data_IF_952793990393
#
_entry.id   IF_952793990393
#
_cell.length_a   1.000
_cell.length_b   1.000
_cell.length_c   1.000
_cell.angle_alpha   90.00
_cell.angle_beta   90.00
_cell.angle_gamma   90.00
#
_symmetry.space_group_name_H-M   'P 1'
#
loop_
_entity.id
_entity.type
_entity.pdbx_description
1 polymer ?
#
# COMPACT_ATOMS: atom_id res chain seq x y z
N UNK A 1 -16.35 93.56 -8.26
CA UNK A 1 -15.79 93.87 -9.69
C UNK A 1 -15.18 92.37 -9.36
N UNK A 2 -15.65 90.84 -10.74
CA UNK A 2 -15.35 90.47 -11.28
C UNK A 2 -14.55 89.24 -10.73
N UNK A 3 -14.08 88.07 -10.60
CA UNK A 3 -14.54 87.15 -11.68
C UNK A 3 -13.93 85.74 -10.87
N UNK A 4 -15.12 85.15 -10.65
CA UNK A 4 -16.16 83.85 -11.81
C UNK A 4 -14.87 82.65 -11.76
N UNK A 5 -14.35 81.76 -11.10
CA UNK A 5 -13.89 80.68 -11.02
C UNK A 5 -14.51 79.45 -12.12
N UNK A 6 -13.75 79.70 -13.55
CA UNK A 6 -14.23 78.51 -14.28
C UNK A 6 -14.18 77.30 -14.11
N UNK A 7 -15.61 76.67 -13.32
CA UNK A 7 -15.97 75.10 -13.43
C UNK A 7 -15.49 74.63 -14.70
N UNK A 8 -14.68 73.58 -14.75
CA UNK A 8 -14.35 72.62 -16.30
C UNK A 8 -15.35 71.60 -15.64
N UNK A 9 -16.43 71.32 -16.21
CA UNK A 9 -17.19 69.93 -16.59
C UNK A 9 -16.51 68.96 -17.58
N UNK A 10 -16.04 67.99 -16.99
CA UNK A 10 -15.30 66.99 -18.10
C UNK A 10 -16.66 66.35 -18.04
N UNK A 11 -16.97 66.44 -19.34
CA UNK A 11 -18.76 65.45 -19.71
C UNK A 11 -17.55 63.73 -19.91
N UNK A 12 -17.67 63.07 -18.87
CA UNK A 12 -17.09 61.70 -18.98
C UNK A 12 -18.47 61.04 -19.87
N UNK A 13 -18.23 60.81 -21.13
CA UNK A 13 -19.18 60.02 -21.95
C UNK A 13 -19.14 58.64 -21.65
N UNK A 14 -20.03 58.08 -21.00
CA UNK A 14 -20.46 57.01 -20.04
C UNK A 14 -20.91 55.79 -21.45
N UNK A 15 -21.13 56.33 -22.50
CA UNK A 15 -21.52 55.00 -23.62
C UNK A 15 -20.89 54.94 -24.45
N UNK A 16 -19.18 54.58 -23.93
CA UNK A 16 -18.38 54.10 -24.71
C UNK A 16 -17.37 52.63 -23.96
N UNK A 17 -18.28 51.95 -23.36
CA UNK A 17 -17.74 50.66 -22.61
C UNK A 17 -18.40 49.56 -23.40
N UNK A 18 -17.55 49.33 -24.43
CA UNK A 18 -18.55 48.04 -25.09
C UNK A 18 -17.55 47.07 -24.17
N UNK A 19 -17.82 45.89 -23.66
CA UNK A 19 -17.19 45.09 -23.16
C UNK A 19 -17.17 44.51 -24.08
N UNK A 20 -15.38 43.85 -24.16
CA UNK A 20 -15.24 43.09 -25.37
C UNK A 20 -16.68 41.38 -25.03
N UNK A 21 -17.02 41.09 -26.25
CA UNK A 21 -18.07 39.86 -26.54
C UNK A 21 -17.41 39.15 -26.11
N UNK A 22 -18.25 38.19 -24.54
CA UNK A 22 -17.67 37.29 -23.65
C UNK A 22 -16.72 36.34 -25.07
N UNK A 23 -15.93 36.21 -24.43
CA UNK A 23 -15.00 34.75 -25.29
C UNK A 23 -15.59 33.70 -24.57
N UNK A 24 -16.70 32.79 -25.36
CA UNK A 24 -17.23 31.33 -25.22
C UNK A 24 -16.38 30.73 -24.76
N UNK A 25 -15.89 30.45 -23.48
CA UNK A 25 -15.05 29.42 -22.60
C UNK A 25 -15.69 28.33 -22.95
N UNK A 26 -14.20 27.82 -23.85
CA UNK A 26 -15.15 26.35 -24.32
C UNK A 26 -14.85 25.85 -22.61
N UNK A 27 -15.58 25.32 -22.21
CA UNK A 27 -15.74 24.22 -21.08
C UNK A 27 -14.93 23.18 -21.19
N UNK A 28 -13.19 22.64 -20.44
CA UNK A 28 -12.85 21.48 -21.36
C UNK A 28 -13.75 20.53 -21.17
N UNK A 29 -13.63 19.71 -22.03
CA UNK A 29 -14.28 18.67 -21.94
C UNK A 29 -13.70 17.23 -21.02
N UNK A 30 -13.85 17.13 -20.43
CA UNK A 30 -13.42 16.33 -19.42
C UNK A 30 -13.13 14.70 -20.20
N UNK A 31 -12.10 14.34 -19.98
CA UNK A 31 -11.63 13.40 -20.96
C UNK A 31 -12.28 12.06 -20.55
N UNK A 32 -12.88 11.26 -21.68
CA UNK A 32 -13.61 9.96 -20.99
C UNK A 32 -12.29 8.96 -20.37
N UNK A 33 -12.80 8.49 -19.48
CA UNK A 33 -12.15 7.70 -17.86
C UNK A 33 -11.91 6.50 -18.78
N UNK A 34 -13.38 5.92 -19.35
CA UNK A 34 -13.28 4.23 -19.59
C UNK A 34 -12.65 3.53 -19.36
N UNK A 35 -11.23 4.16 -20.50
CA UNK A 35 -9.78 3.05 -20.76
C UNK A 35 -9.17 3.47 -19.43
N UNK A 36 -8.64 3.94 -18.88
CA UNK A 36 -8.55 4.27 -17.68
C UNK A 36 -9.05 3.39 -16.93
N UNK A 37 -10.44 3.16 -16.22
CA UNK A 37 -11.04 2.62 -15.25
C UNK A 37 -11.02 1.13 -15.81
N UNK A 38 -10.89 0.65 -17.15
CA UNK A 38 -9.92 -0.27 -17.72
C UNK A 38 -9.09 -1.11 -17.33
N UNK A 39 -7.92 -0.35 -17.44
CA UNK A 39 -6.78 -0.56 -17.41
C UNK A 39 -6.71 -0.85 -15.77
N UNK A 40 -6.90 0.46 -14.75
CA UNK A 40 -7.18 0.04 -13.50
C UNK A 40 -7.65 -1.25 -13.23
N UNK A 41 -8.93 -1.75 -13.28
CA UNK A 41 -9.18 -3.00 -13.07
C UNK A 41 -8.45 -3.91 -13.79
N UNK A 42 -8.17 -4.17 -14.51
CA UNK A 42 -6.73 -4.84 -15.26
C UNK A 42 -6.22 -5.20 -14.35
N UNK A 43 -5.17 -3.72 -13.86
CA UNK A 43 -4.03 -4.09 -13.26
C UNK A 43 -4.35 -4.37 -11.87
N UNK A 44 -5.60 -4.63 -11.30
CA UNK A 44 -6.12 -4.83 -9.45
C UNK A 44 -6.11 -6.78 -10.03
N UNK A 45 -6.89 -6.80 -10.91
CA UNK A 45 -6.79 -8.35 -11.52
C UNK A 45 -5.94 -9.45 -11.87
N UNK A 46 -4.89 -8.61 -12.37
CA UNK A 46 -3.64 -9.23 -12.26
C UNK A 46 -3.11 -9.29 -10.95
N UNK A 47 -3.16 -8.08 -10.02
CA UNK A 47 -2.65 -8.73 -8.95
C UNK A 47 -3.09 -9.42 -7.81
N UNK A 48 -4.48 -9.36 -7.98
CA UNK A 48 -5.22 -10.61 -7.35
C UNK A 48 -5.02 -11.89 -7.58
N UNK A 49 -5.14 -12.05 -9.52
CA UNK A 49 -5.66 -13.32 -9.80
C UNK A 49 -3.66 -14.09 -10.03
N UNK A 50 -2.82 -13.31 -9.80
CA UNK A 50 -1.72 -13.73 -10.71
C UNK A 50 -0.46 -13.25 -9.62
N UNK A 51 -0.40 -12.34 -9.18
CA UNK A 51 0.94 -11.72 -8.61
C UNK A 51 0.95 -12.25 -6.97
N UNK A 52 -0.24 -12.34 -6.18
CA UNK A 52 -0.13 -12.22 -4.84
C UNK A 52 -0.61 -13.97 -4.97
N UNK A 53 -0.70 -14.63 -5.95
CA UNK A 53 -1.07 -16.54 -5.80
C UNK A 53 0.75 -16.49 -5.86
N UNK A 54 1.39 -16.19 -7.14
CA UNK A 54 2.94 -16.44 -7.01
C UNK A 54 3.63 -16.15 -5.59
N UNK A 55 3.36 -15.45 -5.51
CA UNK A 55 4.08 -14.54 -4.09
C UNK A 55 3.69 -15.79 -2.52
N UNK A 56 2.79 -16.44 -2.82
CA UNK A 56 2.58 -17.51 -1.54
C UNK A 56 2.93 -18.19 -2.16
N UNK A 57 3.44 -19.17 -3.37
CA UNK A 57 4.09 -19.94 -3.97
C UNK A 57 5.55 -19.87 -4.40
N UNK A 58 5.82 -18.98 -4.60
CA UNK A 58 7.35 -18.89 -4.73
C UNK A 58 8.22 -18.85 -3.65
N UNK A 59 9.48 -19.75 -3.85
CA UNK A 59 10.51 -20.28 -3.31
C UNK A 59 11.12 -18.52 -2.85
N UNK A 60 12.02 -18.78 -1.73
CA UNK A 60 13.06 -18.00 -1.52
C UNK A 60 13.92 -17.19 -2.56
N UNK A 61 14.66 -17.80 -3.05
CA UNK A 61 15.36 -17.58 -4.08
C UNK A 61 14.67 -16.34 -5.47
N UNK A 62 13.40 -16.67 -5.83
CA UNK A 62 12.32 -16.22 -6.49
C UNK A 62 11.86 -15.16 -6.13
N UNK A 63 11.85 -15.16 -4.36
CA UNK A 63 11.12 -13.66 -3.85
C UNK A 63 11.99 -12.66 -3.98
N UNK A 64 13.66 -12.77 -3.08
CA UNK A 64 14.67 -12.07 -3.25
C UNK A 64 14.63 -11.56 -4.78
N UNK A 65 14.66 -12.23 -6.25
CA UNK A 65 14.46 -11.79 -7.30
C UNK A 65 13.92 -10.77 -7.61
N UNK A 66 12.42 -11.52 -7.59
CA UNK A 66 11.11 -10.20 -7.34
C UNK A 66 11.57 -8.91 -6.30
N UNK A 67 12.05 -8.74 -5.30
CA UNK A 67 12.20 -7.67 -4.37
C UNK A 67 13.09 -6.70 -5.24
N UNK A 68 13.78 -7.45 -6.24
CA UNK A 68 15.03 -6.58 -6.71
C UNK A 68 14.38 -6.01 -8.07
N UNK A 69 13.46 -6.52 -8.61
CA UNK A 69 12.84 -6.04 -9.87
C UNK A 69 11.24 -5.27 -9.45
N UNK A 70 11.32 -5.21 -8.12
CA UNK A 70 9.81 -4.56 -7.68
C UNK A 70 9.29 -3.30 -7.73
N UNK A 71 10.28 -2.19 -8.30
CA UNK A 71 9.87 -0.99 -8.94
C UNK A 71 8.90 -1.21 -9.97
N UNK A 72 9.75 -2.36 -11.14
CA UNK A 72 8.91 -2.14 -12.06
C UNK A 72 7.95 -3.14 -12.24
N UNK A 73 7.81 -4.43 -11.12
CA UNK A 73 6.15 -5.08 -10.91
C UNK A 73 5.15 -4.58 -10.26
N UNK A 74 5.41 -4.03 -9.38
CA UNK A 74 4.34 -3.25 -8.42
C UNK A 74 4.08 -1.78 -8.23
N UNK A 75 5.81 -1.05 -8.54
CA UNK A 75 5.99 0.50 -8.64
C UNK A 75 6.39 0.51 -7.40
N UNK A 76 6.24 2.00 -6.86
CA UNK A 76 6.89 2.37 -5.49
C UNK A 76 6.39 1.91 -4.04
N UNK A 77 5.86 0.59 -4.49
CA UNK A 77 5.63 0.31 -3.32
C UNK A 77 6.52 -0.97 -2.57
N UNK A 78 6.67 -0.39 -1.09
CA UNK A 78 7.64 -1.02 -0.31
C UNK A 78 7.22 -2.84 -0.30
N UNK A 79 8.73 -3.69 -0.49
CA UNK A 79 8.22 -4.57 -0.70
C UNK A 79 8.12 -5.66 0.49
N UNK A 80 8.73 -5.09 1.67
CA UNK A 80 7.89 -5.62 2.88
C UNK A 80 6.67 -5.26 3.04
N UNK A 81 5.71 -4.60 2.48
CA UNK A 81 4.76 -4.49 3.15
C UNK A 81 3.83 -4.88 1.86
N UNK A 82 4.17 -5.62 0.77
CA UNK A 82 3.71 -6.21 -0.30
C UNK A 82 4.16 -7.09 -0.69
N UNK A 83 4.97 -7.70 -1.48
CA UNK A 83 5.95 -9.32 -1.83
C UNK A 83 5.75 -9.71 -0.61
N UNK A 84 6.57 -9.29 0.55
CA UNK A 84 7.05 -10.25 1.63
C UNK A 84 5.56 -10.46 2.42
N UNK A 85 5.07 -9.61 2.28
CA UNK A 85 3.33 -10.23 3.36
C UNK A 85 2.44 -11.01 2.58
N UNK A 86 2.47 -11.07 1.23
CA UNK A 86 1.91 -11.41 0.76
C UNK A 86 2.40 -12.83 0.70
N UNK A 87 3.76 -12.94 0.48
CA UNK A 87 4.54 -14.55 0.71
C UNK A 87 4.12 -15.08 1.89
N UNK A 88 3.79 -14.20 2.90
CA UNK A 88 3.55 -14.97 4.64
C UNK A 88 2.43 -14.95 4.46
N UNK A 89 1.33 -15.08 3.33
CA UNK A 89 0.12 -14.81 3.92
C UNK A 89 -0.28 -16.22 3.21
N UNK A 90 0.97 -17.14 2.67
CA UNK A 90 0.48 -18.58 2.79
C UNK A 90 0.64 -19.20 4.00
N UNK A 91 0.44 -18.59 5.03
CA UNK A 91 -0.30 -19.33 6.29
C UNK A 91 -1.22 -18.14 6.97
N UNK A 92 -2.52 -18.63 6.91
CA UNK A 92 -3.40 -17.65 7.08
C UNK A 92 -3.42 -17.28 8.45
N UNK A 93 -2.90 -18.12 9.77
CA UNK A 93 -2.61 -17.41 10.88
C UNK A 93 -2.17 -16.28 11.12
N UNK A 94 -1.26 -15.52 10.11
CA UNK A 94 -0.42 -15.04 10.34
C UNK A 94 -0.67 -13.60 9.79
N UNK A 95 -1.60 -13.75 8.62
CA UNK A 95 -2.06 -12.81 7.73
C UNK A 95 -3.52 -12.47 8.08
N UNK A 96 -4.17 -11.29 8.28
CA UNK A 96 -5.50 -10.75 7.80
C UNK A 96 -5.49 -9.63 6.08
N UNK A 97 -6.22 -9.75 5.95
CA UNK A 97 -6.99 -8.82 4.63
C UNK A 97 -6.69 -7.05 5.26
N UNK A 98 -6.19 -6.67 4.38
CA UNK A 98 -5.72 -4.77 5.14
C UNK A 98 -5.00 -4.44 6.06
N UNK A 99 -4.38 -5.14 6.73
CA UNK A 99 -3.20 -4.91 7.91
C UNK A 99 -2.13 -4.86 6.93
N UNK A 100 -1.16 -4.03 7.60
CA UNK A 100 -0.40 -3.37 6.89
C UNK A 100 1.14 -4.32 7.68
N UNK A 101 0.78 -5.80 7.52
CA UNK A 101 1.79 -6.24 8.98
C UNK A 101 1.16 -7.79 9.09
N UNK A 102 2.11 -8.52 9.76
CA UNK A 102 1.75 -9.78 10.40
C UNK A 102 0.48 -9.48 11.88
N UNK A 103 -0.43 -10.35 11.88
CA UNK A 103 -1.22 -10.61 12.54
C UNK A 103 -0.53 -11.04 13.86
N UNK A 104 -0.38 -9.37 15.07
CA UNK A 104 -0.12 -9.97 16.41
C UNK A 104 -0.76 -10.05 17.30
N UNK A 105 -2.23 -10.53 16.86
CA UNK A 105 -3.12 -10.42 18.24
C UNK A 105 -3.18 -11.78 18.77
N UNK A 106 -2.80 -12.91 18.15
CA UNK A 106 -2.91 -13.98 18.61
C UNK A 106 -1.50 -15.04 18.71
N UNK A 107 -1.75 -15.98 19.53
CA UNK A 107 -0.29 -16.66 19.62
C UNK A 107 -0.27 -17.23 18.49
N UNK A 108 0.65 -17.77 17.71
CA UNK A 108 0.86 -18.93 16.82
C UNK A 108 1.55 -20.29 17.12
N UNK A 109 1.32 -21.10 16.21
CA UNK A 109 2.00 -21.93 16.48
C UNK A 109 2.93 -22.57 14.89
N UNK A 110 4.08 -22.77 15.16
CA UNK A 110 5.05 -23.00 13.90
C UNK A 110 6.02 -24.48 14.03
N UNK A 111 5.48 -25.09 12.77
CA UNK A 111 5.91 -26.31 12.95
C UNK A 111 7.34 -26.03 11.70
N UNK A 112 8.25 -26.54 12.35
CA UNK A 112 9.33 -26.35 11.00
C UNK A 112 9.76 -27.58 9.90
N UNK A 113 10.32 -27.70 9.16
CA UNK A 113 11.03 -28.56 8.23
C UNK A 113 11.70 -29.96 9.14
N UNK A 114 12.12 -29.27 10.31
CA UNK A 114 13.08 -30.30 11.03
C UNK A 114 12.11 -30.98 11.91
N UNK A 115 10.67 -30.56 12.03
CA UNK A 115 10.04 -31.39 13.13
C UNK A 115 9.98 -30.40 14.27
N UNK A 116 10.87 -29.19 14.07
CA UNK A 116 10.51 -28.76 15.86
C UNK A 116 9.32 -28.07 15.65
N UNK A 117 9.01 -27.42 17.06
CA UNK A 117 7.44 -26.47 16.84
C UNK A 117 8.00 -25.47 18.21
N UNK A 118 7.66 -24.42 17.52
CA UNK A 118 7.58 -23.30 18.32
C UNK A 118 6.41 -22.26 18.40
N UNK A 119 6.03 -21.56 19.47
CA UNK A 119 4.67 -20.89 19.96
C UNK A 119 5.12 -19.88 20.52
N UNK A 120 4.10 -18.55 20.36
CA UNK A 120 4.41 -17.13 20.02
C UNK A 120 3.47 -16.40 19.96
N UNK A 121 3.59 -15.07 20.19
CA UNK A 121 3.18 -13.90 18.86
C UNK A 121 4.08 -13.85 18.13
N UNK A 122 3.29 -13.40 17.29
CA UNK A 122 4.44 -12.37 16.11
C UNK A 122 4.76 -11.45 16.24
N UNK A 123 5.91 -10.87 15.63
CA UNK A 123 6.51 -9.60 15.73
C UNK A 123 6.85 -8.73 14.40
N UNK A 124 5.50 -8.06 14.67
CA UNK A 124 6.02 -7.55 12.65
C UNK A 124 6.91 -6.30 12.86
N UNK A 125 7.76 -5.83 14.23
CA UNK A 125 8.39 -5.42 13.95
C UNK A 125 10.15 -5.71 13.99
N UNK A 126 10.13 -6.84 14.23
CA UNK A 126 11.25 -7.52 14.22
C UNK A 126 12.04 -8.19 13.05
N UNK A 127 10.30 -8.94 12.25
CA UNK A 127 10.34 -9.43 11.67
C UNK A 127 10.42 -8.85 10.37
N UNK A 128 11.33 -9.40 9.19
CA UNK A 128 11.44 -8.78 8.23
C UNK A 128 11.94 -9.78 6.59
N UNK A 129 11.32 -9.25 6.00
CA UNK A 129 11.01 -9.86 4.76
C UNK A 129 10.82 -11.29 4.92
N UNK A 130 12.02 -12.56 4.45
CA UNK A 130 11.71 -13.82 4.61
C UNK A 130 11.76 -14.48 5.76
N UNK A 131 12.05 -13.34 6.66
CA UNK A 131 12.49 -13.92 8.49
C UNK A 131 11.09 -13.59 9.65
N UNK A 132 10.52 -14.39 10.29
CA UNK A 132 9.69 -14.34 11.19
C UNK A 132 10.24 -14.27 12.66
N UNK A 133 10.23 -13.69 13.03
CA UNK A 133 10.34 -13.64 15.04
C UNK A 133 9.08 -13.62 15.60
N UNK A 134 8.72 -14.29 16.58
CA UNK A 134 7.90 -14.88 17.58
C UNK A 134 8.44 -14.00 18.80
N UNK A 135 7.28 -13.59 19.59
CA UNK A 135 7.76 -13.28 21.02
C UNK A 135 7.02 -14.44 22.11
N UNK A 136 7.35 -15.05 22.81
CA UNK A 136 6.92 -16.22 23.89
C UNK A 136 7.20 -15.33 25.29
N UNK A 137 6.34 -16.13 26.00
CA UNK A 137 6.15 -15.83 27.46
C UNK A 137 6.46 -17.26 28.09
N UNK A 138 7.76 -17.30 28.89
CA UNK A 138 8.30 -18.43 29.43
C UNK A 138 8.49 -18.30 31.33
N UNK A 139 8.00 -18.65 32.05
CA UNK A 139 8.24 -18.60 33.63
C UNK A 139 8.02 -16.92 33.52
N UNK A 140 7.17 -16.25 33.24
CA UNK A 140 6.98 -14.71 33.22
C UNK A 140 7.89 -13.94 32.74
N UNK A 141 8.36 -14.35 31.83
CA UNK A 141 9.40 -13.39 30.97
C UNK A 141 9.72 -13.96 29.60
N UNK A 142 9.57 -12.33 28.61
CA UNK A 142 9.46 -12.41 27.32
C UNK A 142 10.65 -13.25 26.98
N UNK A 143 10.68 -13.88 26.23
CA UNK A 143 11.61 -15.11 25.37
C UNK A 143 11.09 -14.69 23.62
N UNK A 144 12.51 -14.08 22.79
CA UNK A 144 12.59 -13.95 21.65
C UNK A 144 12.15 -15.69 21.28
N UNK A 145 12.02 -15.63 19.87
CA UNK A 145 12.10 -16.90 19.09
C UNK A 145 12.26 -16.20 17.79
N UNK A 146 13.34 -17.39 16.95
CA UNK A 146 13.66 -17.11 16.04
C UNK A 146 15.22 -16.16 15.90
N UNK A 147 15.27 -15.91 14.47
CA UNK A 147 14.34 -15.73 13.43
C UNK A 147 13.93 -17.14 12.37
N UNK A 148 13.23 -17.36 12.27
CA UNK A 148 12.51 -18.75 11.50
C UNK A 148 12.13 -18.41 9.65
N UNK A 149 12.77 -18.85 9.17
CA UNK A 149 12.63 -18.42 7.40
C UNK A 149 11.76 -19.03 6.88
N UNK A 150 11.37 -18.25 6.06
CA UNK A 150 9.97 -18.72 5.39
C UNK A 150 10.11 -20.01 4.57
N UNK A 151 11.12 -20.47 3.84
CA UNK A 151 11.03 -21.66 3.22
C UNK A 151 11.15 -22.66 4.62
N UNK A 152 11.67 -22.53 5.68
CA UNK A 152 11.73 -23.77 6.77
C UNK A 152 10.50 -24.02 7.56
N UNK A 153 8.95 -23.01 7.36
CA UNK A 153 8.30 -22.95 8.01
C UNK A 153 7.09 -24.57 7.01
N UNK A 154 6.78 -25.47 7.66
CA UNK A 154 5.70 -26.20 7.10
C UNK A 154 4.37 -25.89 7.21
N UNK A 155 4.45 -25.53 8.61
CA UNK A 155 2.87 -25.21 8.58
C UNK A 155 2.76 -24.29 10.07
N UNK A 156 1.73 -23.49 9.96
CA UNK A 156 1.38 -22.22 10.94
C UNK A 156 -0.41 -21.87 11.67
N UNK A 157 -0.39 -22.19 12.23
CA UNK A 157 -1.82 -22.22 12.83
C UNK A 157 -1.91 -21.42 14.31
N UNK A 158 -2.93 -20.91 14.20
CA UNK A 158 -3.29 -19.87 15.41
C UNK A 158 -3.98 -21.17 16.49
N UNK A 159 -3.15 -20.50 17.72
CA UNK A 159 -3.30 -21.40 18.57
C UNK A 159 -4.58 -20.80 19.81
N UNK A 160 -5.67 -22.22 19.67
CA UNK A 160 -6.51 -21.43 20.63
C UNK A 160 -6.35 -21.16 22.06
N UNK A 161 -7.41 -20.37 22.35
CA UNK A 161 -6.92 -20.36 23.90
C UNK A 161 -7.92 -21.56 24.88
#
# INVERSE_FOLDING_TARGET
MVDGGRSAEVDYDLASFRLPKSRAMTEPVAPDLSAFLQLSASRRAWIQEVLIPWCRQANLPSLFKAEMEWGDIAGRIDPQFSLWLWAWSRFPGLYVEGLRGLDETWPVRLTLRDGSEHTGYPDSRRSSRSQLRLTATVNEQAVDRGPFNLDQVVKLERVAD
#
